data_IF_906892272647
#
_entry.id   IF_906892272647
#
_cell.length_a   1.000
_cell.length_b   1.000
_cell.length_c   1.000
_cell.angle_alpha   90.00
_cell.angle_beta   90.00
_cell.angle_gamma   90.00
#
_symmetry.space_group_name_H-M   'P 1'
#
loop_
_entity.id
_entity.type
_entity.pdbx_description
1 polymer ?
#
# COMPACT_ATOMS: atom_id res chain seq x y z
N UNK A 1 -2.39 11.88 -5.43
CA UNK A 1 -3.33 11.30 -6.17
C UNK A 1 -3.01 10.16 -6.60
N UNK A 2 -4.05 8.98 -6.09
CA UNK A 2 -3.60 7.78 -7.14
C UNK A 2 -4.87 6.99 -7.96
N UNK A 3 -5.52 7.23 -7.45
CA UNK A 3 -7.03 7.19 -8.45
C UNK A 3 -8.40 7.95 -8.06
N UNK A 4 -8.94 8.47 -9.51
CA UNK A 4 -10.11 8.80 -9.56
C UNK A 4 -11.34 8.48 -10.08
N UNK A 5 -12.48 9.07 -9.56
CA UNK A 5 -13.84 8.38 -9.93
C UNK A 5 -14.96 9.47 -10.52
N UNK A 6 -14.98 9.68 -11.52
CA UNK A 6 -16.06 10.38 -12.13
C UNK A 6 -17.69 9.71 -12.01
N UNK A 7 -17.88 10.48 -10.71
CA UNK A 7 -19.42 10.08 -10.31
C UNK A 7 -20.01 11.66 -10.31
N UNK A 8 -21.19 12.42 -10.84
CA UNK A 8 -21.27 13.42 -10.86
C UNK A 8 -20.22 14.80 -10.60
N UNK A 9 -19.34 14.24 -10.41
CA UNK A 9 -17.90 15.21 -10.32
C UNK A 9 -17.01 14.09 -10.20
N UNK A 10 -15.82 14.62 -10.50
CA UNK A 10 -14.20 14.25 -10.33
C UNK A 10 -13.60 13.78 -8.49
N UNK A 11 -13.85 13.01 -8.11
CA UNK A 11 -13.06 12.81 -6.75
C UNK A 11 -12.33 11.69 -6.51
N UNK A 12 -11.15 12.11 -5.85
CA UNK A 12 -10.14 10.89 -5.31
C UNK A 12 -10.67 9.84 -4.78
N UNK A 13 -10.82 8.81 -5.53
CA UNK A 13 -11.31 7.57 -4.41
C UNK A 13 -9.86 6.67 -4.67
N UNK A 14 -8.89 6.58 -4.13
CA UNK A 14 -7.29 6.06 -3.96
C UNK A 14 -6.53 7.43 -3.55
N UNK A 15 -6.20 7.28 -2.88
CA UNK A 15 -5.12 8.70 -1.91
C UNK A 15 -3.64 7.93 -1.96
N UNK A 16 -2.57 7.78 -1.76
CA UNK A 16 -1.22 7.71 -0.63
C UNK A 16 -0.28 9.19 -0.44
N UNK A 17 -0.13 8.91 0.75
CA UNK A 17 1.48 10.14 0.73
C UNK A 17 2.02 9.03 1.77
N UNK A 18 3.83 8.82 1.49
CA UNK A 18 4.42 8.36 2.13
C UNK A 18 4.02 6.65 2.65
N UNK A 19 4.10 6.05 4.13
CA UNK A 19 3.65 5.17 4.53
C UNK A 19 2.01 5.20 4.78
N UNK A 20 1.10 6.14 4.07
CA UNK A 20 -0.09 6.24 4.57
C UNK A 20 -1.09 6.27 2.93
N UNK A 21 -2.17 5.11 3.18
CA UNK A 21 -2.80 5.21 1.67
C UNK A 21 -4.35 4.73 2.51
N UNK A 22 -5.29 5.25 1.24
CA UNK A 22 -6.52 5.51 1.96
C UNK A 22 -6.90 5.47 0.48
N UNK A 23 -8.57 4.47 0.34
CA UNK A 23 -9.63 4.61 -0.44
C UNK A 23 -10.57 4.62 0.35
N UNK A 24 -11.65 5.36 -0.78
CA UNK A 24 -12.55 5.73 -0.54
C UNK A 24 -14.24 4.68 -0.46
N UNK A 25 -14.13 3.56 -1.77
CA UNK A 25 -14.29 2.14 -1.27
C UNK A 25 -14.12 1.15 -0.57
N UNK A 26 -15.19 0.33 -0.44
CA UNK A 26 -14.65 -0.85 0.72
C UNK A 26 -14.12 -1.91 -0.20
N UNK A 27 -12.61 -2.39 0.18
CA UNK A 27 -11.84 -3.04 -0.69
C UNK A 27 -12.34 -4.28 -0.24
N UNK A 28 -12.93 -4.83 1.03
CA UNK A 28 -13.45 -5.87 1.97
C UNK A 28 -15.05 -6.07 0.48
N UNK A 29 -15.54 -5.37 0.38
CA UNK A 29 -17.03 -5.29 -0.46
C UNK A 29 -16.51 -5.99 -1.90
N UNK A 30 -15.14 -5.67 -2.79
CA UNK A 30 -15.11 -5.23 -3.42
C UNK A 30 -14.80 -6.52 -4.07
N UNK A 31 -14.79 -7.84 -4.15
CA UNK A 31 -14.37 -9.07 -4.70
C UNK A 31 -12.81 -9.29 -4.82
N UNK A 32 -12.77 -10.06 -5.91
CA UNK A 32 -11.07 -10.31 -6.44
C UNK A 32 -10.36 -9.76 -6.54
N UNK A 33 -11.19 -8.05 -6.86
CA UNK A 33 -9.66 -6.78 -7.00
C UNK A 33 -9.72 -6.55 -5.66
N UNK A 34 -10.74 -6.34 -5.04
CA UNK A 34 -10.16 -5.76 -3.73
C UNK A 34 -9.33 -6.45 -2.63
N UNK A 35 -9.77 -7.96 -2.97
CA UNK A 35 -8.70 -8.64 -2.11
C UNK A 35 -7.18 -8.61 -3.25
N UNK A 36 -7.25 -8.42 -3.58
CA UNK A 36 -5.95 -8.37 -4.85
C UNK A 36 -5.33 -7.18 -4.01
N UNK A 37 -6.13 -5.67 -4.07
CA UNK A 37 -5.58 -4.51 -3.32
C UNK A 37 -5.17 -4.75 -2.11
N UNK A 38 -6.05 -5.54 -1.00
CA UNK A 38 -5.75 -5.78 0.29
C UNK A 38 -4.05 -6.32 0.29
N UNK A 39 -4.15 -7.58 -0.05
CA UNK A 39 -2.73 -8.49 -0.61
C UNK A 39 -1.46 -7.39 -0.85
N UNK A 40 -1.91 -6.62 -1.73
CA UNK A 40 -0.38 -5.64 -2.03
C UNK A 40 -0.35 -4.79 -1.07
N UNK A 41 -1.07 -4.34 -0.63
CA UNK A 41 -0.61 -3.48 0.69
C UNK A 41 -0.34 -4.14 1.44
N UNK A 42 -0.35 -5.05 1.99
CA UNK A 42 -0.05 -6.28 2.99
C UNK A 42 1.22 -5.71 2.89
N UNK A 43 1.72 -6.82 1.69
CA UNK A 43 3.26 -6.74 1.00
C UNK A 43 4.25 -5.44 0.85
N UNK A 44 3.30 -4.70 0.55
CA UNK A 44 4.26 -3.41 1.08
C UNK A 44 4.42 -2.87 2.59
N UNK A 45 3.82 -3.36 3.43
CA UNK A 45 4.17 -2.91 4.59
C UNK A 45 5.30 -4.12 5.18
N UNK A 46 5.26 -4.80 4.84
CA UNK A 46 6.16 -5.66 4.95
C UNK A 46 7.63 -5.67 4.33
N UNK A 47 7.61 -4.88 2.84
CA UNK A 47 8.63 -4.83 2.39
C UNK A 47 8.98 -3.17 2.81
N UNK A 48 8.49 -2.51 3.75
CA UNK A 48 8.83 -1.20 4.23
C UNK A 48 9.27 -1.82 5.30
N UNK A 49 9.48 -2.32 6.18
CA UNK A 49 9.95 -2.94 7.37
C UNK A 49 11.31 -3.63 7.22
N UNK A 50 11.18 -4.49 5.73
CA UNK A 50 12.47 -5.05 5.98
C UNK A 50 13.71 -3.94 5.59
N UNK A 51 12.90 -2.90 4.59
CA UNK A 51 13.94 -1.74 4.36
C UNK A 51 14.49 -0.87 5.34
N UNK A 52 13.50 -0.87 6.27
CA UNK A 52 13.55 -0.12 7.79
C UNK A 52 14.22 -0.75 8.96
N UNK A 53 14.52 -1.85 8.42
CA UNK A 53 15.82 -2.63 9.32
C UNK A 53 17.08 -2.39 8.81
N UNK A 54 18.12 -2.01 10.41
CA UNK A 54 19.32 -1.60 10.00
C UNK A 54 20.17 -2.90 9.35
N UNK A 55 21.16 -2.42 8.12
CA UNK A 55 22.29 -3.23 7.54
C UNK A 55 22.46 -4.12 9.14
N UNK A 56 22.76 -5.61 8.31
CA UNK A 56 23.49 -6.67 9.64
C UNK A 56 24.76 -5.87 9.56
N UNK A 57 25.49 -4.86 10.57
CA UNK A 57 27.10 -4.53 10.63
C UNK A 57 27.61 -5.52 11.31
N UNK A 58 28.06 -6.58 10.74
CA UNK A 58 29.24 -6.89 11.18
C UNK A 58 29.70 -8.44 11.69
N UNK A 59 30.06 -9.39 11.34
CA UNK A 59 30.94 -10.52 11.74
C UNK A 59 31.10 -11.54 10.83
N UNK A 60 31.63 -12.09 9.74
CA UNK A 60 33.31 -11.45 9.67
C UNK A 60 34.08 -12.59 9.04
N UNK A 61 34.51 -12.96 8.05
CA UNK A 61 35.73 -13.40 7.71
C UNK A 61 36.92 -12.87 6.83
N UNK A 62 37.46 -12.37 7.62
CA UNK A 62 39.15 -12.26 7.07
C UNK A 62 40.25 -13.06 8.17
#
# INVERSE_FOLDING_TARGET
MLGETDYIKKYASIVAQGNVAGVQFHPEKSQANGLKLLSNFAELSDKLQFAAMPSPTGRGLG
#
